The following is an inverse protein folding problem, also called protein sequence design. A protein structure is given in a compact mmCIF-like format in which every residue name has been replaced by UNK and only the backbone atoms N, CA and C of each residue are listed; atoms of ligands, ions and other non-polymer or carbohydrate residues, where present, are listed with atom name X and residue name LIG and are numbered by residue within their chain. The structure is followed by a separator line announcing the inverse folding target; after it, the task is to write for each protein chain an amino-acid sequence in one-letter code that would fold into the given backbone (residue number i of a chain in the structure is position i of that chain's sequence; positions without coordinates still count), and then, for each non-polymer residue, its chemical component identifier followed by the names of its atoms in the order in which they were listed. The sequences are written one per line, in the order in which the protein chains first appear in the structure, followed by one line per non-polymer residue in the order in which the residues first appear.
data_IF_261852270461
#
_entry.id   IF_261852270461
#
_cell.length_a   1.000
_cell.length_b   1.000
_cell.length_c   1.000
_cell.angle_alpha   90.00
_cell.angle_beta   90.00
_cell.angle_gamma   90.00
#
_symmetry.space_group_name_H-M   'P 1'
#
loop_
_entity.id
_entity.type
_entity.pdbx_description
1 polymer ?
#
# COMPACT_ATOMS: atom_id res chain seq x y z
N UNK A 1 15.69 18.05 2.76
CA UNK A 1 15.18 18.50 3.72
C UNK A 1 14.03 18.06 4.46
N UNK A 2 14.59 17.39 5.38
CA UNK A 2 12.85 16.30 6.15
C UNK A 2 12.04 17.02 6.80
N UNK A 3 10.52 17.04 6.33
CA UNK A 3 9.74 18.04 6.91
C UNK A 3 9.65 17.66 8.46
N UNK A 4 9.43 18.68 9.54
CA UNK A 4 9.35 18.27 10.67
C UNK A 4 7.84 17.16 11.14
N UNK A 5 7.60 16.00 10.56
CA UNK A 5 6.88 15.03 10.77
C UNK A 5 7.39 14.35 11.71
N UNK A 6 6.26 13.99 12.53
CA UNK A 6 6.65 12.74 13.72
C UNK A 6 5.75 11.89 13.31
N UNK A 7 6.02 10.68 12.43
CA UNK A 7 4.79 9.37 12.63
C UNK A 7 4.94 8.28 14.25
N UNK A 8 3.87 8.47 14.67
CA UNK A 8 3.90 7.38 15.40
C UNK A 8 2.86 6.49 15.30
N UNK A 9 3.44 4.76 15.17
CA UNK A 9 2.82 3.57 15.73
C UNK A 9 2.40 3.34 17.29
N UNK A 10 1.16 2.76 17.36
CA UNK A 10 1.54 2.52 18.73
C UNK A 10 0.28 1.33 18.46
N UNK A 11 0.03 0.32 19.49
CA UNK A 11 -1.03 -0.56 19.48
C UNK A 11 -2.03 0.09 19.98
N UNK A 12 -3.63 -0.18 19.31
CA UNK A 12 -4.76 0.73 18.93
C UNK A 12 -5.40 0.73 20.66
N UNK A 13 -4.84 -0.54 21.67
CA UNK A 13 -5.59 -0.51 22.54
C UNK A 13 -4.82 0.53 23.93
N UNK A 14 -3.69 0.52 23.35
CA UNK A 14 -2.96 1.71 24.20
C UNK A 14 -3.46 3.27 23.97
N UNK A 15 -3.49 3.25 22.88
CA UNK A 15 -3.38 4.45 22.25
C UNK A 15 -5.22 5.00 22.89
N UNK A 16 -6.28 4.27 22.28
CA UNK A 16 -7.34 4.64 23.45
C UNK A 16 -7.51 4.82 24.63
N UNK A 17 -6.59 3.96 25.30
CA UNK A 17 -6.53 4.18 26.55
C UNK A 17 -5.90 5.39 27.07
N UNK A 18 -4.91 5.78 26.27
CA UNK A 18 -3.96 7.35 26.67
C UNK A 18 -4.83 8.60 26.26
N UNK A 19 -5.81 8.40 25.24
CA UNK A 19 -6.87 9.44 25.01
C UNK A 19 -7.57 9.66 25.83
N UNK A 20 -8.77 8.70 26.45
CA UNK A 20 -9.43 8.94 27.41
C UNK A 20 -9.01 9.03 28.93
N UNK A 21 -7.68 8.76 29.09
CA UNK A 21 -6.95 9.48 30.72
C UNK A 21 -6.68 11.14 30.19
N UNK A 22 -6.53 11.72 29.12
CA UNK A 22 -6.13 12.91 28.59
C UNK A 22 -7.66 13.45 28.54
N UNK A 23 -8.66 12.65 28.45
CA UNK A 23 -9.65 13.56 27.90
C UNK A 23 -10.30 14.74 29.05
N UNK A 24 -9.75 14.92 29.92
CA UNK A 24 -10.23 16.02 30.61
C UNK A 24 -9.29 16.86 30.68
N UNK A 25 -8.03 16.73 29.88
CA UNK A 25 -7.88 18.12 29.03
C UNK A 25 -7.81 18.93 27.73
N UNK A 26 -8.26 17.80 27.02
CA UNK A 26 -8.88 18.32 25.56
C UNK A 26 -9.96 17.58 25.44
N UNK A 27 -11.44 18.17 25.14
CA UNK A 27 -12.54 17.18 24.91
C UNK A 27 -12.81 16.83 23.59
N UNK A 28 -12.01 17.37 22.89
CA UNK A 28 -12.27 17.06 21.13
C UNK A 28 -11.39 15.89 21.00
N UNK A 29 -10.35 15.25 21.79
CA UNK A 29 -9.40 13.71 21.59
C UNK A 29 -10.87 12.91 21.64
N UNK A 30 -12.10 13.21 22.15
CA UNK A 30 -13.19 11.95 22.20
C UNK A 30 -13.82 11.73 20.46
N UNK A 31 -13.89 12.59 19.67
CA UNK A 31 -14.17 12.92 18.25
C UNK A 31 -13.18 11.39 17.70
N UNK A 32 -11.72 11.34 17.51
CA UNK A 32 -10.86 10.63 17.65
C UNK A 32 -10.74 9.16 17.70
N UNK A 33 -11.35 8.74 18.64
CA UNK A 33 -12.10 7.10 19.45
C UNK A 33 -12.72 6.39 18.42
N UNK A 34 -13.55 6.99 17.12
CA UNK A 34 -14.19 5.74 16.64
C UNK A 34 -13.07 5.46 15.43
N UNK A 35 -12.35 6.68 15.12
CA UNK A 35 -11.12 6.25 13.54
C UNK A 35 -9.94 5.53 13.94
N UNK A 36 -10.08 5.47 15.59
CA UNK A 36 -8.30 4.52 15.78
C UNK A 36 -9.09 3.13 15.78
N UNK A 37 -9.41 2.47 14.60
CA UNK A 37 -9.70 0.73 14.25
C UNK A 37 -8.96 0.59 13.28
N UNK A 38 -8.15 -0.90 13.42
CA UNK A 38 -7.45 -1.29 12.46
C UNK A 38 -6.55 -1.00 12.70
N UNK A 39 -5.36 -0.66 11.40
CA UNK A 39 -4.14 -0.79 11.20
C UNK A 39 -3.93 0.90 11.29
N UNK A 40 -3.80 1.87 12.08
CA UNK A 40 -3.78 3.01 12.01
C UNK A 40 -2.55 3.79 12.49
N UNK A 41 -1.99 4.75 11.87
CA UNK A 41 -0.92 5.50 12.70
C UNK A 41 -0.95 6.79 12.74
N UNK A 42 -0.68 7.82 13.68
CA UNK A 42 -0.56 9.27 14.02
C UNK A 42 0.83 10.01 13.24
N UNK A 43 0.35 11.12 12.55
CA UNK A 43 1.14 11.82 12.11
C UNK A 43 0.97 13.13 12.78
N UNK A 44 1.90 13.44 13.49
CA UNK A 44 1.91 14.72 14.05
C UNK A 44 2.62 15.81 13.60
N UNK A 45 2.22 17.04 13.24
CA UNK A 45 2.80 18.06 12.29
C UNK A 45 2.45 19.44 13.06
N UNK A 46 3.32 20.07 12.81
CA UNK A 46 2.96 21.49 13.50
C UNK A 46 2.87 22.89 11.92
N UNK A 47 2.90 21.96 10.74
CA UNK A 47 2.39 22.91 9.50
C UNK A 47 1.31 22.59 8.59
N UNK A 48 1.33 23.07 7.89
CA UNK A 48 -0.47 23.05 6.86
C UNK A 48 -1.00 21.15 6.65
N UNK A 49 -2.20 21.38 6.72
CA UNK A 49 -2.71 19.78 6.64
C UNK A 49 -2.81 19.81 4.89
N UNK A 50 -3.18 20.88 4.37
CA UNK A 50 -3.42 20.82 2.92
C UNK A 50 -1.71 20.20 2.25
N UNK A 51 -0.76 20.65 2.78
CA UNK A 51 0.65 20.32 2.07
C UNK A 51 1.02 18.59 2.28
N UNK A 52 0.85 18.45 3.68
CA UNK A 52 1.16 17.02 4.22
C UNK A 52 0.28 16.10 3.42
N UNK A 53 -0.89 16.33 2.82
CA UNK A 53 -1.63 15.56 2.48
C UNK A 53 -1.37 15.58 1.07
N UNK A 54 -1.18 16.31 0.14
CA UNK A 54 0.02 16.49 -0.82
C UNK A 54 1.23 15.99 -1.09
N UNK A 55 1.99 16.19 0.01
CA UNK A 55 3.10 15.53 -0.42
C UNK A 55 2.92 14.11 0.31
N UNK A 56 2.23 13.32 0.85
CA UNK A 56 1.98 11.83 1.29
C UNK A 56 1.34 11.20 -0.25
N UNK A 57 0.57 12.28 -0.72
CA UNK A 57 -0.63 11.26 -1.97
C UNK A 57 1.02 11.14 -2.83
N UNK A 58 1.30 12.19 -3.21
CA UNK A 58 3.32 12.42 -3.96
C UNK A 58 4.04 10.81 -3.54
N UNK A 59 4.15 10.66 -2.47
CA UNK A 59 5.35 9.91 -2.14
C UNK A 59 4.53 7.99 -2.11
N UNK A 60 3.45 8.34 -2.63
CA UNK A 60 2.71 6.46 -2.61
C UNK A 60 3.53 5.97 -3.41
N UNK A 61 4.53 4.94 -2.95
CA UNK A 61 5.14 4.05 -3.80
C UNK A 61 4.45 3.11 -3.84
N UNK A 62 4.35 2.81 -5.04
CA UNK A 62 3.52 1.65 -5.60
C UNK A 62 4.86 0.17 -5.19
N UNK A 63 3.89 -0.59 -4.76
CA UNK A 63 3.96 -2.06 -4.08
C UNK A 63 3.53 -3.26 -4.88
N UNK A 64 4.24 -3.75 -5.06
CA UNK A 64 3.73 -5.32 -5.62
C UNK A 64 2.42 -5.85 -5.51
N UNK A 65 1.85 -6.59 -6.20
CA UNK A 65 0.13 -6.93 -5.61
C UNK A 65 0.47 -8.46 -4.61
N UNK A 66 -0.02 -8.30 -3.64
CA UNK A 66 0.09 -9.67 -2.89
C UNK A 66 -0.71 -10.32 -3.01
N UNK A 67 -0.37 -11.96 -3.27
CA UNK A 67 -1.49 -12.75 -3.90
C UNK A 67 -2.53 -12.84 -2.97
N UNK A 68 -3.71 -13.00 -3.22
CA UNK A 68 -4.89 -13.39 -2.82
C UNK A 68 -5.38 -11.66 -1.89
N UNK A 69 -4.81 -10.42 -2.29
CA UNK A 69 -5.61 -9.35 -2.40
C UNK A 69 -6.41 -8.99 -3.21
N UNK A 70 -7.61 -8.09 -3.47
CA UNK A 70 -8.61 -7.74 -3.92
C UNK A 70 -7.65 -6.79 -4.94
N UNK A 71 -7.92 -6.73 -6.76
CA UNK A 71 -6.98 -5.67 -7.42
C UNK A 71 -7.42 -4.20 -6.65
N UNK A 72 -7.34 -3.15 -6.19
CA UNK A 72 -7.76 -1.76 -6.23
C UNK A 72 -8.28 -1.01 -7.97
N UNK A 73 -7.79 -1.90 -8.74
CA UNK A 73 -7.69 -0.84 -9.72
C UNK A 73 -7.46 -2.38 -11.17
N UNK A 74 -8.02 -1.98 -12.64
CA UNK A 74 -7.54 -2.93 -13.54
C UNK A 74 -5.98 -3.14 -13.63
N UNK A 75 -5.38 -4.56 -13.93
CA UNK A 75 -4.60 -4.99 -13.92
C UNK A 75 -4.30 -5.16 -15.30
N UNK A 76 -3.94 -4.59 -16.23
CA UNK A 76 -3.26 -5.05 -17.62
C UNK A 76 -1.79 -5.19 -17.71
N UNK A 77 -1.38 -6.33 -18.50
CA UNK A 77 -0.30 -6.87 -19.18
C UNK A 77 -0.44 -5.79 -20.35
N UNK A 78 0.94 -5.20 -20.62
CA UNK A 78 0.90 -5.00 -21.76
C UNK A 78 2.02 -5.99 -22.68
N UNK A 79 1.57 -6.34 -24.13
CA UNK A 79 2.25 -7.45 -24.73
C UNK A 79 3.99 -6.99 -24.59
N UNK A 80 4.92 -8.06 -24.41
CA UNK A 80 6.43 -7.47 -24.31
C UNK A 80 7.03 -9.75 -24.12
N UNK A 81 8.36 -9.55 -24.63
CA UNK A 81 8.81 -10.10 -24.79
C UNK A 81 9.38 -10.80 -23.48
N UNK A 82 8.64 -11.69 -22.60
CA UNK A 82 8.62 -12.26 -21.35
C UNK A 82 10.15 -12.84 -21.29
N UNK A 83 10.77 -13.35 -22.44
CA UNK A 83 12.61 -13.78 -21.98
C UNK A 83 12.28 -15.48 -21.73
N UNK A 84 11.16 -15.43 -21.30
CA UNK A 84 11.13 -16.95 -20.52
C UNK A 84 10.99 -18.57 -21.60
N UNK A 85 12.13 -19.33 -21.13
CA UNK A 85 12.08 -20.34 -21.57
C UNK A 85 10.75 -21.78 -21.98
N UNK A 86 10.60 -22.10 -22.60
CA UNK A 86 9.29 -23.09 -22.92
C UNK A 86 8.65 -23.80 -21.67
N UNK A 87 10.01 -24.13 -21.16
CA UNK A 87 9.32 -24.91 -20.17
C UNK A 87 8.63 -24.35 -18.69
N UNK A 88 8.69 -22.84 -18.55
CA UNK A 88 8.13 -21.95 -17.59
C UNK A 88 6.77 -21.53 -18.11
N UNK A 89 6.21 -22.01 -19.33
CA UNK A 89 4.48 -21.23 -19.75
C UNK A 89 3.78 -21.87 -19.03
N UNK A 90 3.60 -22.71 -18.39
CA UNK A 90 2.99 -23.33 -17.54
C UNK A 90 1.89 -22.26 -16.57
N UNK A 91 2.82 -21.43 -16.11
CA UNK A 91 2.46 -20.69 -15.03
C UNK A 91 1.60 -19.57 -15.73
N UNK A 92 1.80 -19.22 -17.19
CA UNK A 92 1.26 -18.18 -17.57
C UNK A 92 -0.28 -18.68 -17.94
N UNK A 93 -0.26 -19.97 -18.64
CA UNK A 93 -1.35 -20.62 -18.94
C UNK A 93 -2.33 -20.87 -17.68
N UNK A 94 -2.04 -20.99 -16.54
CA UNK A 94 -2.71 -21.60 -15.58
C UNK A 94 -3.55 -20.12 -14.79
N UNK A 95 -3.34 -18.81 -15.50
CA UNK A 95 -3.34 -17.89 -15.23
C UNK A 95 -4.05 -17.12 -16.32
N UNK A 96 -4.43 -17.95 -17.08
CA UNK A 96 -5.07 -17.12 -18.40
C UNK A 96 -4.71 -16.44 -19.11
N UNK A 97 -3.31 -16.12 -18.92
CA UNK A 97 -2.90 -14.76 -19.71
C UNK A 97 -2.34 -15.68 -21.41
N UNK A 98 -3.01 -15.08 -22.63
CA UNK A 98 -2.69 -15.63 -23.90
C UNK A 98 -1.06 -15.64 -24.62
N UNK A 99 0.02 -16.40 -24.46
CA UNK A 99 0.95 -15.87 -24.65
C UNK A 99 1.27 -16.90 -26.12
N UNK A 100 1.81 -16.40 -26.91
CA UNK A 100 2.65 -17.06 -27.53
C UNK A 100 4.03 -17.48 -27.74
N UNK A 101 4.49 -19.10 -27.99
CA UNK A 101 6.27 -19.32 -27.95
C UNK A 101 6.75 -19.12 -29.27
N UNK A 102 7.96 -18.46 -28.83
CA UNK A 102 8.50 -18.01 -29.82
C UNK A 102 9.01 -19.77 -30.67
N UNK A 103 8.96 -19.60 -32.06
CA UNK A 103 9.68 -20.69 -32.64
C UNK A 103 10.58 -20.88 -32.14
N UNK A 104 11.59 -22.05 -31.96
CA UNK A 104 12.63 -22.55 -31.44
C UNK A 104 13.63 -23.27 -32.65
N UNK A 105 14.33 -22.38 -33.37
CA UNK A 105 14.97 -22.36 -34.80
C UNK A 105 15.71 -24.13 -34.66
N UNK A 106 15.07 -25.17 -35.64
CA UNK A 106 15.46 -26.41 -35.58
C UNK A 106 17.05 -25.96 -36.01
N UNK A 107 17.75 -26.81 -34.83
CA UNK A 107 19.07 -27.20 -35.33
C UNK A 107 19.32 -28.52 -36.08
N UNK A 108 19.73 -28.58 -37.30
CA UNK A 108 20.05 -29.29 -38.33
C UNK A 108 21.47 -30.14 -37.86
#
# INVERSE_FOLDING_TARGET
MLMPCRYLNGKNTMIRKAIRGHLSKNPALEKLLPYIVQYVGFIFTKEDLGDIRAKLLENRRGAPAKVGAIAPCDVKLSPHNTGMGPEKTSFLQALQIPQRLPEEPLRF
#
